data_IF_909634450572
#
_entry.id   IF_909634450572
#
_cell.length_a   1.000
_cell.length_b   1.000
_cell.length_c   1.000
_cell.angle_alpha   90.00
_cell.angle_beta   90.00
_cell.angle_gamma   90.00
#
_symmetry.space_group_name_H-M   'P 1'
#
loop_
_entity.id
_entity.type
_entity.pdbx_description
1 polymer ?
#
# COMPACT_ATOMS: atom_id res chain seq x y z
N UNK A 1 -9.23 -30.94 16.45
CA UNK A 1 -10.00 -30.50 17.02
C UNK A 1 -11.38 -31.25 17.24
N UNK A 2 -12.43 -30.87 18.41
CA UNK A 2 -13.65 -31.62 18.23
C UNK A 2 -14.83 -30.02 18.15
N UNK A 3 -15.68 -30.65 17.32
CA UNK A 3 -16.83 -29.81 16.91
C UNK A 3 -18.01 -30.12 17.79
N UNK A 4 -18.55 -29.23 18.65
CA UNK A 4 -19.25 -29.50 19.96
C UNK A 4 -21.05 -29.83 19.51
N UNK A 5 -21.30 -28.81 18.15
CA UNK A 5 -22.41 -29.12 17.90
C UNK A 5 -22.82 -30.29 17.12
N UNK A 6 -21.79 -30.75 16.55
CA UNK A 6 -22.07 -32.03 15.13
C UNK A 6 -21.41 -32.93 16.00
N UNK A 7 -20.72 -33.18 17.07
CA UNK A 7 -20.12 -34.40 17.72
C UNK A 7 -18.73 -34.92 16.74
N UNK A 8 -18.03 -34.25 16.41
CA UNK A 8 -17.22 -34.76 15.45
C UNK A 8 -15.77 -34.05 15.71
N UNK A 9 -14.74 -35.04 15.39
CA UNK A 9 -13.83 -34.95 15.11
C UNK A 9 -12.93 -33.77 14.01
N UNK A 10 -12.65 -33.29 13.83
CA UNK A 10 -11.70 -32.72 12.39
C UNK A 10 -10.58 -32.29 12.39
N UNK A 11 -10.42 -33.01 11.26
CA UNK A 11 -8.62 -33.09 10.88
C UNK A 11 -8.70 -31.26 10.22
N UNK A 12 -8.19 -30.67 10.52
CA UNK A 12 -7.59 -29.40 9.93
C UNK A 12 -6.24 -29.77 8.58
N UNK A 13 -5.99 -30.93 8.81
CA UNK A 13 -5.30 -31.07 7.52
C UNK A 13 -5.42 -31.78 6.56
N UNK A 14 -6.93 -32.09 5.78
CA UNK A 14 -8.00 -32.29 5.06
C UNK A 14 -8.75 -31.04 4.71
N UNK A 15 -8.74 -31.23 3.28
CA UNK A 15 -9.76 -30.11 2.52
C UNK A 15 -10.89 -30.03 2.84
N UNK A 16 -11.44 -31.53 3.03
CA UNK A 16 -13.08 -31.49 3.73
C UNK A 16 -13.44 -32.08 5.27
N UNK A 17 -12.21 -31.44 5.79
CA UNK A 17 -12.22 -31.59 7.54
C UNK A 17 -12.02 -33.45 7.76
N UNK A 18 -12.16 -34.13 6.59
CA UNK A 18 -12.26 -35.48 7.01
C UNK A 18 -13.77 -35.60 6.97
N UNK A 19 -15.04 -34.86 6.14
CA UNK A 19 -15.84 -34.44 6.45
C UNK A 19 -16.40 -34.49 4.82
N UNK A 20 -16.47 -35.51 4.12
CA UNK A 20 -17.07 -35.21 2.82
C UNK A 20 -18.30 -34.68 2.81
N UNK A 21 -19.32 -34.91 3.34
CA UNK A 21 -20.59 -34.88 3.13
C UNK A 21 -21.16 -33.56 3.72
N UNK A 22 -19.86 -32.77 4.20
CA UNK A 22 -20.50 -31.32 5.12
C UNK A 22 -19.52 -30.27 4.66
N UNK A 23 -20.40 -29.61 3.37
CA UNK A 23 -19.35 -28.90 2.80
C UNK A 23 -19.44 -27.50 2.54
N UNK A 24 -20.14 -27.37 3.95
CA UNK A 24 -20.01 -26.02 4.48
C UNK A 24 -18.96 -25.73 5.94
N UNK A 25 -18.67 -26.79 6.45
CA UNK A 25 -17.94 -27.34 7.40
C UNK A 25 -16.64 -26.19 7.59
N UNK A 26 -16.21 -25.78 6.71
CA UNK A 26 -14.58 -25.23 6.28
C UNK A 26 -15.45 -23.89 6.66
N UNK A 27 -16.36 -23.18 6.38
CA UNK A 27 -16.97 -21.85 6.31
C UNK A 27 -17.02 -21.95 7.92
N UNK A 28 -17.82 -22.21 8.63
CA UNK A 28 -18.59 -22.47 9.75
C UNK A 28 -16.79 -22.31 10.41
N UNK A 29 -16.41 -22.81 10.85
CA UNK A 29 -15.26 -23.09 11.53
C UNK A 29 -14.19 -22.30 11.71
N UNK A 30 -14.19 -21.53 10.47
CA UNK A 30 -13.26 -20.17 10.09
C UNK A 30 -14.33 -19.28 10.25
N UNK A 31 -15.51 -18.84 10.49
CA UNK A 31 -15.94 -17.98 10.98
C UNK A 31 -15.11 -17.21 12.07
N UNK A 32 -15.37 -15.96 12.43
CA UNK A 32 -14.50 -15.40 14.02
C UNK A 32 -15.42 -15.10 14.68
N UNK A 33 -14.90 -15.91 16.12
CA UNK A 33 -15.40 -16.27 17.27
C UNK A 33 -16.22 -15.29 18.06
N UNK A 34 -16.33 -13.90 17.39
CA UNK A 34 -17.28 -12.94 17.74
C UNK A 34 -18.55 -13.15 17.11
N UNK A 35 -18.76 -13.85 15.81
CA UNK A 35 -19.68 -14.22 15.28
C UNK A 35 -20.22 -15.64 15.14
N UNK A 36 -19.90 -16.80 15.59
CA UNK A 36 -20.13 -17.85 16.25
C UNK A 36 -20.01 -18.17 17.90
N UNK A 37 -20.76 -19.26 18.28
CA UNK A 37 -20.55 -19.82 19.56
C UNK A 37 -19.11 -20.05 19.71
N UNK A 38 -18.27 -19.48 20.87
CA UNK A 38 -17.03 -19.57 21.19
C UNK A 38 -16.67 -21.15 21.67
N UNK A 39 -17.67 -21.74 22.14
CA UNK A 39 -17.44 -23.00 22.54
C UNK A 39 -17.88 -23.88 21.77
N UNK A 40 -18.01 -23.54 20.60
CA UNK A 40 -18.15 -24.78 18.91
C UNK A 40 -17.24 -25.62 18.75
N UNK A 41 -15.65 -25.00 18.97
CA UNK A 41 -14.95 -25.84 18.83
C UNK A 41 -13.98 -26.19 20.35
N UNK A 42 -13.01 -27.48 20.40
CA UNK A 42 -12.84 -27.90 21.80
C UNK A 42 -11.36 -28.37 21.21
N UNK A 43 -10.15 -28.65 22.25
CA UNK A 43 -9.37 -29.34 21.91
C UNK A 43 -9.55 -30.84 22.56
N UNK A 44 -9.09 -31.55 21.54
CA UNK A 44 -9.29 -32.99 21.57
C UNK A 44 -8.79 -34.11 22.51
N UNK A 45 -7.73 -33.77 23.44
CA UNK A 45 -7.33 -33.73 24.61
C UNK A 45 -8.02 -33.29 25.61
N UNK A 46 -8.73 -32.34 25.74
CA UNK A 46 -9.62 -31.86 26.71
C UNK A 46 -11.15 -32.97 26.84
N UNK A 47 -11.75 -32.86 25.59
CA UNK A 47 -12.62 -33.41 25.27
C UNK A 47 -12.29 -35.44 25.39
N UNK A 48 -11.32 -35.82 24.98
CA UNK A 48 -11.31 -37.18 25.79
C UNK A 48 -10.52 -37.40 26.66
N UNK A 49 -10.54 -36.39 27.70
CA UNK A 49 -10.37 -36.32 29.63
C UNK A 49 -8.71 -36.76 29.42
N UNK A 50 -7.91 -36.06 28.55
CA UNK A 50 -6.62 -36.22 28.58
C UNK A 50 -6.06 -34.85 29.06
N UNK A 51 -5.03 -34.70 29.51
CA UNK A 51 -4.07 -33.46 29.95
C UNK A 51 -4.45 -32.60 28.92
N UNK A 52 -4.85 -31.16 29.17
CA UNK A 52 -4.75 -30.46 27.84
C UNK A 52 -3.48 -28.74 28.63
N UNK A 53 -2.12 -29.68 27.84
CA UNK A 53 -1.46 -28.57 28.37
C UNK A 53 -1.96 -27.22 28.32
N UNK A 54 -2.85 -26.32 27.54
CA UNK A 54 -2.66 -25.40 27.11
C UNK A 54 -3.64 -25.03 28.65
N UNK A 55 -4.42 -25.54 29.32
CA UNK A 55 -5.68 -25.73 30.50
C UNK A 55 -4.73 -25.36 31.69
N UNK A 56 -3.76 -26.45 31.71
CA UNK A 56 -2.26 -26.55 32.37
C UNK A 56 -1.93 -25.31 32.83
N UNK A 57 -1.62 -24.33 31.56
CA UNK A 57 -0.87 -23.26 31.53
C UNK A 57 -1.77 -22.11 31.44
N UNK A 58 -3.03 -22.14 32.14
CA UNK A 58 -3.92 -21.04 32.24
C UNK A 58 -5.01 -20.27 31.31
N UNK A 59 -4.80 -21.51 30.17
CA UNK A 59 -6.03 -20.73 28.75
C UNK A 59 -6.96 -21.82 28.89
N UNK A 60 -8.05 -21.90 28.24
CA UNK A 60 -9.37 -22.05 28.22
C UNK A 60 -9.25 -23.54 26.92
N UNK A 61 -9.73 -24.64 27.55
CA UNK A 61 -10.36 -25.61 26.29
C UNK A 61 -10.52 -25.59 24.65
N UNK A 62 -11.12 -24.20 24.85
CA UNK A 62 -11.77 -24.13 23.83
C UNK A 62 -10.80 -23.31 22.69
N UNK A 63 -11.41 -23.87 21.81
CA UNK A 63 -10.48 -23.35 20.43
C UNK A 63 -10.77 -22.45 19.43
N UNK A 64 -10.22 -21.91 18.65
CA UNK A 64 -10.07 -20.89 17.30
C UNK A 64 -9.14 -21.40 16.51
N UNK A 65 -9.66 -21.43 15.28
CA UNK A 65 -8.92 -22.03 14.01
C UNK A 65 -7.78 -20.53 13.54
N UNK A 66 -6.64 -20.22 13.11
CA UNK A 66 -5.94 -19.00 12.41
C UNK A 66 -5.42 -20.14 11.45
N UNK A 67 -4.34 -19.20 10.10
CA UNK A 67 -3.77 -19.95 9.81
C UNK A 67 -2.52 -19.56 9.94
N UNK A 68 -1.57 -21.16 10.41
CA UNK A 68 -0.12 -20.75 10.26
C UNK A 68 0.89 -20.40 8.91
N UNK A 69 1.92 -20.72 9.66
CA UNK A 69 3.12 -20.77 7.93
C UNK A 69 3.79 -21.88 8.64
N UNK A 70 4.09 -22.65 7.37
CA UNK A 70 5.12 -23.25 8.01
C UNK A 70 5.55 -24.08 6.92
N UNK A 71 6.91 -23.98 6.34
CA UNK A 71 8.00 -24.06 5.27
C UNK A 71 7.73 -23.59 4.17
N UNK A 72 7.13 -22.50 4.40
CA UNK A 72 6.04 -21.17 3.06
C UNK A 72 4.65 -22.52 2.86
N UNK A 73 3.99 -23.20 3.70
CA UNK A 73 2.50 -23.76 3.31
C UNK A 73 1.74 -23.04 4.16
N UNK A 74 0.62 -22.43 3.95
CA UNK A 74 -0.03 -22.11 4.66
C UNK A 74 -1.66 -22.79 5.54
N UNK A 75 -1.31 -23.66 6.29
CA UNK A 75 -1.69 -24.55 7.10
C UNK A 75 -3.02 -24.05 8.33
N UNK A 76 -4.52 -24.21 8.22
CA UNK A 76 -4.94 -24.10 9.55
C UNK A 76 -4.66 -24.99 10.93
N UNK A 77 -4.11 -23.53 11.77
CA UNK A 77 -3.58 -23.96 12.65
C UNK A 77 -5.09 -24.10 14.05
N UNK A 78 -5.31 -25.03 14.75
CA UNK A 78 -6.11 -24.93 15.93
C UNK A 78 -4.73 -24.22 17.20
N UNK A 79 -5.67 -23.32 17.59
CA UNK A 79 -5.29 -22.43 19.19
C UNK A 79 -6.43 -22.28 19.92
N UNK A 80 -5.64 -22.52 21.38
CA UNK A 80 -6.58 -22.23 22.51
C UNK A 80 -7.16 -20.71 22.43
N UNK A 81 -8.26 -20.55 23.36
CA UNK A 81 -8.71 -19.12 23.81
C UNK A 81 -8.43 -18.54 24.87
N UNK A 82 -8.05 -17.16 25.01
CA UNK A 82 -7.32 -17.05 26.00
C UNK A 82 -8.43 -17.49 27.06
N UNK A 83 -8.72 -17.30 28.58
CA UNK A 83 -9.22 -17.28 29.70
C UNK A 83 -10.33 -16.20 29.76
N UNK A 84 -9.33 -14.98 29.48
CA UNK A 84 -10.14 -13.49 29.03
C UNK A 84 -11.01 -14.08 27.42
N UNK A 85 -11.91 -14.31 27.49
CA UNK A 85 -12.84 -14.09 26.24
C UNK A 85 -13.36 -12.41 25.81
N UNK A 86 -13.19 -12.35 27.02
CA UNK A 86 -13.16 -10.48 26.16
C UNK A 86 -12.23 -10.53 25.63
N UNK A 87 -11.68 -10.43 24.29
CA UNK A 87 -11.46 -9.51 23.59
C UNK A 87 -11.90 -8.15 24.03
N UNK A 88 -11.33 -7.43 24.64
CA UNK A 88 -11.34 -6.10 25.16
C UNK A 88 -11.40 -5.38 23.81
N UNK A 89 -12.97 -5.10 23.31
CA UNK A 89 -13.02 -3.95 22.26
C UNK A 89 -12.53 -2.65 22.67
N UNK A 90 -11.55 -2.73 23.36
CA UNK A 90 -11.22 -1.54 24.03
C UNK A 90 -10.06 -1.44 22.92
N UNK A 91 -10.48 -0.65 21.85
CA UNK A 91 -9.16 -0.17 20.80
C UNK A 91 -7.94 0.33 21.49
N UNK A 92 -6.90 -0.32 21.17
CA UNK A 92 -5.60 -0.37 21.94
C UNK A 92 -4.79 1.31 22.23
N UNK A 93 -4.37 1.30 22.72
CA UNK A 93 -4.48 3.10 23.72
C UNK A 93 -3.64 3.41 22.67
N UNK A 94 -2.46 2.53 21.83
CA UNK A 94 -1.90 3.18 20.99
C UNK A 94 -2.43 3.47 19.39
N UNK A 95 -3.39 2.47 19.16
CA UNK A 95 -4.52 2.69 18.36
C UNK A 95 -5.16 4.58 18.27
N UNK A 96 -5.61 4.47 19.68
CA UNK A 96 -6.43 5.15 19.91
C UNK A 96 -5.55 6.96 19.85
N UNK A 97 -3.87 6.55 20.27
CA UNK A 97 -3.47 7.69 20.75
C UNK A 97 -2.99 8.38 19.02
N UNK A 98 -2.92 7.06 18.48
CA UNK A 98 -2.89 7.68 16.70
C UNK A 98 -3.39 8.51 15.76
N UNK A 99 -5.08 7.53 16.24
CA UNK A 99 -6.26 8.42 16.02
C UNK A 99 -6.95 9.62 15.94
N UNK A 100 -6.52 10.01 17.80
CA UNK A 100 -6.53 11.22 18.23
C UNK A 100 -5.56 12.07 17.64
N UNK A 101 -4.25 11.40 17.46
CA UNK A 101 -3.21 12.69 16.94
C UNK A 101 -3.61 12.94 15.64
N UNK A 102 -3.82 12.43 14.48
CA UNK A 102 -4.55 12.46 13.15
C UNK A 102 -5.41 13.65 13.34
N UNK A 103 -6.82 13.14 13.82
CA UNK A 103 -7.75 14.41 14.09
C UNK A 103 -7.47 15.53 14.54
N UNK A 104 -6.33 15.54 15.72
CA UNK A 104 -5.77 16.76 16.47
C UNK A 104 -5.08 17.68 15.17
N UNK A 105 -4.04 16.95 15.08
CA UNK A 105 -3.24 17.32 13.74
C UNK A 105 -4.09 18.52 12.48
N UNK A 106 -5.09 17.64 12.00
CA UNK A 106 -6.08 18.45 11.02
C UNK A 106 -6.68 19.46 11.55
N UNK A 107 -7.13 19.56 12.95
CA UNK A 107 -8.13 20.34 13.74
C UNK A 107 -6.64 21.73 13.72
N UNK A 108 -5.90 21.59 14.03
CA UNK A 108 -4.53 21.95 13.93
C UNK A 108 -4.00 23.16 12.77
N UNK A 109 -4.62 22.36 11.76
CA UNK A 109 -4.30 22.85 10.10
C UNK A 109 -5.91 23.76 9.83
N UNK A 110 -6.73 23.67 10.66
CA UNK A 110 -8.12 23.83 10.16
C UNK A 110 -8.72 23.56 8.80
N UNK A 111 -8.29 22.28 9.50
CA UNK A 111 -8.99 20.79 8.29
C UNK A 111 -10.18 20.33 9.24
N UNK A 112 -11.52 20.02 8.37
CA UNK A 112 -12.42 18.95 8.85
C UNK A 112 -12.22 18.00 9.34
N UNK A 113 -12.15 16.72 10.44
CA UNK A 113 -11.74 15.47 10.96
C UNK A 113 -12.85 15.20 11.55
N UNK A 114 -13.07 13.84 11.53
CA UNK A 114 -14.00 12.74 12.02
C UNK A 114 -13.20 11.73 12.43
N UNK A 115 -13.67 11.29 13.48
CA UNK A 115 -13.19 10.03 14.08
C UNK A 115 -14.28 8.94 13.65
N UNK A 116 -14.41 7.49 13.78
CA UNK A 116 -15.25 6.84 13.42
C UNK A 116 -16.14 6.41 12.73
N UNK A 117 -16.06 7.48 11.13
CA UNK A 117 -16.32 7.46 10.45
C UNK A 117 -17.07 5.97 9.61
N UNK A 118 -18.54 6.03 9.54
CA UNK A 118 -19.10 4.40 8.83
C UNK A 118 -18.76 4.91 7.30
N UNK A 119 -18.11 4.24 6.68
CA UNK A 119 -17.90 4.05 5.28
C UNK A 119 -19.15 3.00 4.92
N UNK A 120 -19.89 3.75 3.90
CA UNK A 120 -21.37 2.64 3.68
C UNK A 120 -22.16 2.21 4.21
N UNK A 121 -22.98 1.28 4.18
CA UNK A 121 -24.04 0.67 4.68
C UNK A 121 -23.48 0.44 6.66
N UNK A 122 -22.96 1.43 7.20
CA UNK A 122 -22.33 1.06 8.50
C UNK A 122 -21.68 -0.15 8.96
N UNK A 123 -21.35 -1.19 7.84
CA UNK A 123 -20.48 -2.11 7.95
C UNK A 123 -18.57 -2.23 8.09
N UNK A 124 -18.54 -0.93 7.56
CA UNK A 124 -16.90 -0.61 7.39
C UNK A 124 -16.73 0.75 8.59
N UNK A 125 -16.13 1.11 9.34
CA UNK A 125 -15.92 2.37 9.92
C UNK A 125 -14.09 2.59 9.88
N UNK A 126 -13.72 3.82 9.18
CA UNK A 126 -12.67 4.48 8.72
C UNK A 126 -12.35 5.07 10.15
N UNK A 127 -10.93 4.71 11.13
CA UNK A 127 -10.23 5.35 12.00
C UNK A 127 -10.66 6.92 12.38
N UNK A 128 -10.40 7.48 11.05
CA UNK A 128 -10.49 8.94 10.54
C UNK A 128 -10.61 9.17 9.20
N UNK A 129 -11.54 10.43 9.36
CA UNK A 129 -11.67 10.87 7.78
C UNK A 129 -11.11 12.24 7.83
N UNK A 130 -9.94 12.75 6.92
CA UNK A 130 -9.67 14.09 6.75
C UNK A 130 -10.55 14.45 5.82
N UNK A 131 -10.87 16.13 5.52
CA UNK A 131 -11.68 16.10 4.50
C UNK A 131 -10.92 18.03 4.40
N UNK A 132 -9.98 18.25 3.07
CA UNK A 132 -9.68 19.26 2.91
C UNK A 132 -10.54 20.25 2.00
N UNK A 133 -9.88 21.29 1.98
CA UNK A 133 -10.66 22.59 1.50
C UNK A 133 -10.85 22.53 -0.32
N UNK A 134 -10.95 21.51 -0.68
CA UNK A 134 -10.62 20.93 -2.08
C UNK A 134 -11.96 20.08 -2.37
N UNK A 135 -12.39 19.36 -1.08
CA UNK A 135 -13.28 18.50 -0.92
C UNK A 135 -13.01 16.92 -0.80
N UNK A 136 -11.05 16.94 -1.16
CA UNK A 136 -10.67 15.95 -0.99
C UNK A 136 -10.88 14.69 0.32
N UNK A 137 -11.20 14.00 0.34
CA UNK A 137 -11.23 13.23 1.70
C UNK A 137 -10.24 12.14 1.63
N UNK A 138 -9.75 12.15 2.74
CA UNK A 138 -9.11 10.70 3.19
C UNK A 138 -9.22 10.10 3.94
N UNK A 139 -9.62 8.73 3.82
CA UNK A 139 -9.94 7.89 5.25
C UNK A 139 -8.76 7.49 5.68
N UNK A 140 -8.07 7.67 6.94
CA UNK A 140 -6.93 6.91 7.54
C UNK A 140 -7.54 5.99 7.99
N UNK A 141 -6.40 4.74 8.31
CA UNK A 141 -7.20 3.18 8.58
C UNK A 141 -5.64 2.93 9.33
N UNK A 142 -5.73 2.74 10.91
CA UNK A 142 -4.77 2.44 11.54
C UNK A 142 -4.36 1.07 12.13
N UNK A 143 -3.39 -0.20 11.72
CA UNK A 143 -3.67 -1.15 11.78
C UNK A 143 -2.24 -1.51 12.57
N UNK A 144 -1.79 -1.54 13.78
CA UNK A 144 -1.03 -2.34 14.64
C UNK A 144 -0.78 -3.52 14.62
N UNK A 145 -2.45 -4.29 14.92
CA UNK A 145 -2.28 -5.80 14.52
C UNK A 145 -2.46 -6.29 13.01
N UNK A 146 -2.12 -7.80 13.07
CA UNK A 146 -2.43 -7.99 12.01
C UNK A 146 -3.81 -8.67 11.49
N UNK A 147 -4.02 -8.04 10.17
CA UNK A 147 -5.34 -8.08 8.88
C UNK A 147 -5.24 -9.19 8.27
N UNK A 148 -6.04 -9.83 7.88
CA UNK A 148 -6.01 -10.30 6.44
C UNK A 148 -5.62 -9.67 5.09
N UNK A 149 -4.87 -9.68 4.24
CA UNK A 149 -4.74 -9.09 3.01
C UNK A 149 -6.48 -8.83 2.08
N UNK A 150 -7.07 -9.97 2.24
CA UNK A 150 -8.34 -10.01 1.94
C UNK A 150 -9.51 -9.01 2.73
N UNK A 151 -8.76 -8.35 4.37
CA UNK A 151 -9.61 -7.41 4.48
C UNK A 151 -9.14 -6.05 4.36
N UNK A 152 -8.03 -5.88 4.15
CA UNK A 152 -7.44 -4.48 4.02
C UNK A 152 -7.88 -4.53 2.14
N UNK A 153 -8.19 -5.23 1.29
CA UNK A 153 -8.70 -5.09 -0.06
C UNK A 153 -10.18 -4.70 0.15
N UNK A 154 -11.02 -5.33 0.69
CA UNK A 154 -12.28 -5.15 0.74
C UNK A 154 -12.33 -4.17 1.34
N UNK A 155 -11.68 -3.50 2.61
CA UNK A 155 -11.86 -2.23 3.61
C UNK A 155 -11.59 -1.22 2.35
N UNK A 156 -10.72 -1.38 1.85
CA UNK A 156 -10.22 0.25 0.78
C UNK A 156 -11.18 0.25 -0.69
N UNK A 157 -11.62 -0.81 -1.02
CA UNK A 157 -12.21 -1.05 -2.03
C UNK A 157 -13.57 0.15 -1.91
N UNK A 158 -14.36 -0.52 -0.57
CA UNK A 158 -15.33 0.05 -0.14
C UNK A 158 -14.76 1.32 0.26
N UNK A 159 -13.97 2.23 0.45
CA UNK A 159 -13.09 2.87 0.80
C UNK A 159 -13.95 4.64 -0.46
N UNK A 160 -13.11 3.71 -1.82
CA UNK A 160 -12.62 4.16 -2.70
C UNK A 160 -14.51 4.54 -3.82
N UNK A 161 -15.61 3.70 -3.19
CA UNK A 161 -16.84 3.34 -3.39
C UNK A 161 -17.37 4.47 -2.94
N UNK A 162 -17.49 5.00 -2.17
CA UNK A 162 -18.10 5.75 -1.14
C UNK A 162 -16.79 7.19 -1.15
N UNK A 163 -15.95 7.27 -2.14
CA UNK A 163 -14.80 8.61 -2.26
C UNK A 163 -14.46 8.85 -1.17
N UNK A 164 -13.61 7.96 -1.29
CA UNK A 164 -12.87 8.42 0.33
C UNK A 164 -10.96 7.58 -0.55
N UNK A 165 -9.86 8.72 -0.47
CA UNK A 165 -8.83 7.75 -0.90
C UNK A 165 -8.75 7.18 0.58
N UNK A 166 -8.09 5.65 0.42
CA UNK A 166 -7.76 4.94 1.53
C UNK A 166 -6.63 5.37 1.98
N UNK A 167 -5.90 5.39 3.06
CA UNK A 167 -4.66 5.52 3.67
C UNK A 167 -4.48 4.86 5.25
N UNK A 168 -3.71 3.85 4.96
CA UNK A 168 -3.26 3.05 5.68
C UNK A 168 -2.23 3.06 6.35
N UNK A 169 -2.25 3.14 7.82
CA UNK A 169 -0.93 3.58 8.97
C UNK A 169 -0.98 1.96 9.10
N UNK A 170 0.63 1.59 9.38
CA UNK A 170 1.57 0.15 10.23
C UNK A 170 2.82 0.63 10.65
N UNK A 171 3.03 -0.26 11.79
CA UNK A 171 4.04 0.19 12.63
C UNK A 171 5.16 -1.17 11.93
N UNK A 172 4.81 -2.20 11.32
CA UNK A 172 5.33 -3.76 11.22
C UNK A 172 6.18 -3.46 9.67
N UNK A 173 7.29 -3.73 9.57
CA UNK A 173 7.77 -3.77 8.01
C UNK A 173 7.09 -5.46 7.16
N UNK A 174 6.91 -6.09 8.27
CA UNK A 174 5.56 -7.42 7.60
C UNK A 174 4.28 -7.22 7.68
N UNK A 175 3.87 -5.71 7.78
CA UNK A 175 2.29 -5.54 7.59
C UNK A 175 1.79 -6.26 6.31
N UNK A 176 0.57 -7.18 6.12
CA UNK A 176 -0.17 -7.74 5.27
C UNK A 176 -0.65 -6.28 4.55
N UNK A 177 -0.68 -5.15 5.02
CA UNK A 177 -1.72 -4.13 4.12
C UNK A 177 -0.12 -3.45 3.10
N UNK A 178 0.79 -3.56 3.11
CA UNK A 178 1.94 -2.87 2.05
C UNK A 178 1.73 -3.86 1.25
N UNK A 179 2.02 -2.60 0.23
CA UNK A 179 1.84 -2.50 -0.85
C UNK A 179 0.31 -3.19 -1.82
N UNK A 180 -1.17 -3.29 -1.01
CA UNK A 180 -1.94 -4.07 -0.85
C UNK A 180 -3.02 -2.49 -1.15
N UNK A 181 -2.64 -1.60 -0.77
CA UNK A 181 -3.62 -0.25 -0.59
C UNK A 181 -2.15 0.74 -0.25
N UNK A 182 -3.08 2.22 -0.46
CA UNK A 182 -1.98 3.16 -0.37
C UNK A 182 -1.75 2.93 0.93
N UNK A 183 -0.51 3.33 1.43
CA UNK A 183 0.24 2.88 3.01
C UNK A 183 1.09 3.68 3.34
N UNK A 184 1.59 4.04 4.76
CA UNK A 184 2.77 4.51 5.21
C UNK A 184 3.02 3.44 6.35
N UNK A 185 4.20 3.33 7.06
CA UNK A 185 4.55 2.76 8.09
C UNK A 185 5.56 3.69 8.88
N UNK A 186 5.05 3.80 10.22
CA UNK A 186 6.19 4.98 11.09
C UNK A 186 6.54 3.58 12.17
N UNK A 187 7.19 4.34 13.25
CA UNK A 187 7.99 3.61 14.07
C UNK A 187 7.01 2.60 15.20
N UNK A 188 7.07 1.47 15.59
CA UNK A 188 6.20 1.29 16.81
C UNK A 188 6.87 1.96 18.01
N UNK A 189 5.97 2.75 18.43
CA UNK A 189 5.99 4.28 19.51
C UNK A 189 5.03 3.57 20.70
N UNK A 190 5.37 3.69 21.91
CA UNK A 190 4.51 3.34 22.85
C UNK A 190 3.23 4.94 23.03
N UNK A 191 1.89 4.33 23.40
CA UNK A 191 1.42 5.31 23.01
C UNK A 191 1.25 6.59 24.29
N UNK A 192 2.03 6.66 25.10
CA UNK A 192 2.12 7.82 25.86
C UNK A 192 2.92 8.77 25.05
N UNK A 193 4.45 8.03 24.22
CA UNK A 193 5.22 8.57 23.48
C UNK A 193 4.24 9.75 22.18
N UNK A 194 3.70 9.01 21.89
CA UNK A 194 2.37 9.36 20.57
C UNK A 194 1.74 10.55 21.28
N UNK A 195 1.05 10.35 22.17
CA UNK A 195 0.02 11.50 23.10
C UNK A 195 1.02 12.73 23.50
N UNK A 196 1.77 12.65 23.85
CA UNK A 196 3.10 13.54 24.48
C UNK A 196 3.66 13.82 23.09
N UNK A 197 3.20 14.00 21.63
CA UNK A 197 3.84 14.67 20.40
C UNK A 197 5.03 14.59 20.24
N UNK A 198 5.80 13.18 20.77
CA UNK A 198 6.97 12.59 20.02
C UNK A 198 6.62 12.55 18.56
N UNK A 199 7.59 12.89 17.54
CA UNK A 199 7.92 13.17 16.20
C UNK A 199 7.32 11.40 15.99
N UNK A 200 6.68 10.99 15.24
CA UNK A 200 6.15 10.20 14.05
C UNK A 200 6.29 10.01 12.67
N UNK A 201 7.64 9.67 12.46
CA UNK A 201 8.54 9.63 11.19
C UNK A 201 7.72 8.92 10.36
N UNK A 202 7.60 9.05 9.38
CA UNK A 202 7.17 7.85 8.46
C UNK A 202 8.51 7.16 7.77
N UNK A 203 8.84 5.99 7.94
CA UNK A 203 9.98 5.06 7.72
C UNK A 203 9.45 4.54 6.46
N UNK A 204 8.43 4.58 5.89
CA UNK A 204 7.97 3.66 4.49
C UNK A 204 6.61 4.12 4.15
N UNK A 205 6.20 3.83 2.45
CA UNK A 205 5.23 4.27 1.67
C UNK A 205 5.10 5.44 1.58
N UNK A 206 5.99 6.49 1.58
CA UNK A 206 6.33 7.68 1.44
C UNK A 206 7.73 7.83 0.39
N UNK A 207 7.15 8.51 -0.59
CA UNK A 207 8.57 8.22 -1.81
C UNK A 207 8.45 9.60 -2.30
N UNK A 208 9.80 9.77 -3.23
CA UNK A 208 10.03 10.71 -3.88
C UNK A 208 10.88 10.09 -5.40
N UNK A 209 10.63 11.25 -6.57
CA UNK A 209 11.03 11.00 -7.69
C UNK A 209 12.55 11.09 -7.43
N UNK A 210 13.58 10.50 -8.37
CA UNK A 210 14.67 10.93 -8.47
C UNK A 210 14.89 10.38 -9.87
N UNK A 211 15.18 11.46 -10.80
CA UNK A 211 15.91 11.51 -12.17
C UNK A 211 17.51 12.01 -12.98
N UNK A 212 18.08 10.73 -13.15
CA UNK A 212 19.68 11.33 -13.33
C UNK A 212 20.14 10.65 -14.22
N UNK A 213 21.02 11.01 -14.96
CA UNK A 213 22.04 10.49 -16.27
C UNK A 213 22.52 9.53 -15.51
N UNK A 214 22.66 8.53 -16.85
CA UNK A 214 23.38 7.62 -16.46
C UNK A 214 25.06 7.35 -17.38
N UNK A 215 26.13 8.22 -16.42
CA UNK A 215 27.19 8.28 -16.82
C UNK A 215 28.36 8.13 -15.79
N UNK A 216 29.28 7.45 -16.43
CA UNK A 216 30.38 6.99 -15.32
C UNK A 216 30.44 7.95 -13.76
N UNK A 217 30.55 9.04 -14.30
CA UNK A 217 30.47 9.77 -12.66
C UNK A 217 29.38 10.11 -11.71
N UNK A 218 28.61 9.34 -12.80
CA UNK A 218 26.85 9.49 -11.80
C UNK A 218 26.68 8.83 -10.55
N UNK A 219 26.51 8.73 -9.09
CA UNK A 219 26.50 8.16 -7.51
C UNK A 219 25.40 7.26 -8.30
N UNK A 220 24.91 7.14 -8.57
CA UNK A 220 23.38 6.26 -8.76
C UNK A 220 23.81 5.28 -9.89
N UNK A 221 23.66 4.01 -9.47
CA UNK A 221 23.57 2.67 -10.64
C UNK A 221 23.29 2.54 -12.13
N UNK A 222 23.47 2.27 -12.97
CA UNK A 222 22.93 1.80 -13.88
C UNK A 222 21.73 0.92 -13.96
N UNK A 223 20.41 1.16 -14.14
CA UNK A 223 19.50 0.33 -13.67
C UNK A 223 19.21 -0.44 -15.17
N UNK A 224 19.44 -0.23 -16.15
CA UNK A 224 19.83 -0.82 -17.49
C UNK A 224 20.98 -2.69 -17.46
N UNK A 225 21.85 -2.26 -16.56
CA UNK A 225 22.96 -2.93 -16.64
C UNK A 225 23.43 -3.92 -15.00
N UNK A 226 21.78 -3.16 -14.30
CA UNK A 226 21.95 -3.57 -12.72
C UNK A 226 23.25 -3.16 -12.01
N UNK A 227 23.88 -2.10 -12.74
CA UNK A 227 25.32 -1.41 -11.69
C UNK A 227 26.35 -1.74 -12.77
N UNK A 228 26.26 -3.04 -13.44
CA UNK A 228 27.86 -3.37 -13.68
C UNK A 228 27.79 -2.38 -14.87
N UNK A 229 27.28 -1.44 -14.90
CA UNK A 229 28.01 0.03 -16.06
C UNK A 229 27.56 1.15 -16.35
N UNK A 230 27.28 1.51 -17.47
CA UNK A 230 26.64 3.01 -17.65
C UNK A 230 26.12 2.95 -18.75
N UNK A 231 25.19 3.73 -19.38
CA UNK A 231 23.90 3.43 -20.55
C UNK A 231 24.23 4.33 -21.02
N UNK A 232 24.43 5.87 -20.84
CA UNK A 232 23.97 7.09 -21.29
C UNK A 232 22.75 7.75 -21.70
N UNK A 233 22.21 6.56 -20.76
CA UNK A 233 20.10 6.74 -21.00
C UNK A 233 19.82 8.12 -19.70
N UNK A 234 18.84 8.55 -19.16
CA UNK A 234 17.98 9.41 -18.23
C UNK A 234 17.37 7.76 -17.02
N UNK A 235 17.34 7.67 -16.02
CA UNK A 235 16.75 6.83 -15.42
C UNK A 235 16.05 8.11 -14.69
N UNK A 236 14.72 6.76 -14.33
CA UNK A 236 13.92 7.54 -13.24
C UNK A 236 13.26 6.31 -11.99
N UNK A 237 13.37 6.78 -11.07
CA UNK A 237 12.93 5.98 -10.24
C UNK A 237 12.57 6.34 -8.85
N UNK A 238 11.77 5.54 -7.92
CA UNK A 238 11.34 6.32 -6.79
C UNK A 238 11.84 5.73 -5.18
N UNK A 239 12.17 6.48 -4.49
CA UNK A 239 13.25 6.47 -3.09
C UNK A 239 12.21 6.84 -2.08
N UNK A 240 12.84 5.93 -1.11
CA UNK A 240 12.30 6.73 0.23
C UNK A 240 12.98 8.02 0.50
N UNK A 241 12.56 8.92 1.77
CA UNK A 241 13.90 9.98 1.81
C UNK A 241 15.19 10.00 2.37
N UNK A 242 15.35 8.91 3.06
CA UNK A 242 16.48 8.27 3.51
C UNK A 242 17.77 7.98 2.41
N UNK A 243 17.21 7.13 1.21
CA UNK A 243 17.94 7.07 0.10
C UNK A 243 18.01 8.27 -1.31
N UNK A 244 17.53 9.11 -0.52
CA UNK A 244 17.47 10.09 -1.98
C UNK A 244 19.01 10.87 -1.67
N UNK A 245 19.46 11.69 -2.70
CA UNK A 245 20.75 12.64 -3.00
C UNK A 245 20.34 13.46 -3.57
N UNK A 246 20.65 14.88 -2.98
CA UNK A 246 21.88 14.87 -1.36
C UNK A 246 19.70 14.23 -0.47
N UNK A 247 19.84 13.64 0.41
CA UNK A 247 19.29 12.98 1.66
C UNK A 247 17.81 13.67 1.67
N UNK A 248 16.81 13.58 1.56
CA UNK A 248 15.36 14.49 1.65
C UNK A 248 15.47 14.62 3.17
N UNK A 249 14.77 15.29 3.30
CA UNK A 249 13.80 15.66 4.68
C UNK A 249 12.71 14.13 5.23
N UNK A 250 13.37 13.60 6.23
CA UNK A 250 11.81 12.95 6.85
C UNK A 250 10.33 13.66 6.52
N UNK A 251 9.90 12.88 6.28
CA UNK A 251 8.39 13.18 6.35
C UNK A 251 7.71 12.74 7.44
N UNK A 252 6.74 13.62 8.61
CA UNK A 252 6.19 13.07 9.47
C UNK A 252 4.70 12.71 9.26
N UNK A 253 3.97 12.20 10.34
CA UNK A 253 2.76 11.77 9.99
C UNK A 253 1.79 12.64 9.94
N UNK A 254 2.38 14.16 10.73
CA UNK A 254 1.70 15.37 10.68
C UNK A 254 1.62 16.33 9.56
N UNK A 255 2.94 16.12 8.60
CA UNK A 255 3.02 16.51 7.29
C UNK A 255 1.73 15.69 6.23
N UNK A 256 1.78 14.75 6.38
CA UNK A 256 0.90 13.83 5.67
C UNK A 256 -0.36 13.95 5.48
N UNK A 257 -0.91 14.48 6.92
CA UNK A 257 -2.37 14.75 7.20
C UNK A 257 -2.69 15.74 6.32
N UNK A 258 -1.78 16.92 6.51
CA UNK A 258 -1.81 18.05 5.52
C UNK A 258 -1.89 17.63 4.43
N UNK A 259 -0.87 17.48 3.71
CA UNK A 259 -0.97 17.02 2.12
C UNK A 259 -1.58 16.47 1.62
N UNK A 260 -1.85 15.20 2.24
CA UNK A 260 -2.89 14.44 1.69
C UNK A 260 -3.97 15.07 1.64
N UNK A 261 -4.65 15.75 2.57
CA UNK A 261 -5.83 16.59 2.26
C UNK A 261 -5.72 17.59 1.51
N UNK A 262 -4.58 18.26 1.20
CA UNK A 262 -4.62 19.41 0.12
C UNK A 262 -4.67 19.02 -0.93
N UNK A 263 -4.08 17.47 -1.15
CA UNK A 263 -3.93 17.28 -2.32
C UNK A 263 -2.00 17.57 -3.22
N UNK A 264 -1.88 17.78 -2.51
CA UNK A 264 -0.26 18.29 -2.92
C UNK A 264 0.68 16.80 -2.71
N UNK A 265 0.03 15.69 -1.37
CA UNK A 265 0.54 14.05 -1.54
C UNK A 265 -0.64 13.22 -2.02
N UNK A 266 -0.17 12.73 -3.21
CA UNK A 266 -1.06 11.63 -3.81
C UNK A 266 -0.59 10.31 -3.72
N UNK A 267 -2.04 9.34 -4.17
CA UNK A 267 -1.24 7.71 -3.70
C UNK A 267 -1.36 7.63 -5.33
N UNK A 268 0.19 6.51 -5.53
CA UNK A 268 0.45 6.18 -7.06
C UNK A 268 0.70 4.70 -6.75
N UNK A 269 -0.05 3.99 -7.79
CA UNK A 269 -0.05 2.17 -7.88
C UNK A 269 1.28 2.28 -9.43
N UNK A 270 1.93 1.78 -8.79
CA UNK A 270 3.25 0.98 -9.64
C UNK A 270 3.19 -0.45 -9.89
N UNK A 271 2.43 -0.84 -10.93
CA UNK A 271 2.53 -2.16 -11.12
C UNK A 271 4.27 -2.69 -11.62
N UNK A 272 4.48 -4.12 -10.99
CA UNK A 272 5.11 -4.61 -11.17
C UNK A 272 5.44 -4.81 -12.91
N UNK A 273 6.87 -4.82 -13.47
CA UNK A 273 6.81 -5.32 -14.38
C UNK A 273 7.18 -7.04 -15.10
N UNK A 274 7.56 -7.25 -13.93
CA UNK A 274 7.66 -8.76 -14.45
C UNK A 274 6.53 -9.74 -13.70
N UNK A 275 5.31 -9.03 -13.49
CA UNK A 275 4.22 -9.83 -13.09
C UNK A 275 2.96 -9.01 -12.71
N UNK A 276 2.37 -8.90 -13.71
CA UNK A 276 0.74 -7.66 -13.95
C UNK A 276 0.07 -7.72 -12.66
N UNK A 277 0.26 -8.79 -11.49
CA UNK A 277 -0.64 -8.76 -10.97
C UNK A 277 -0.05 -8.33 -9.10
N UNK A 278 0.95 -8.02 -9.37
CA UNK A 278 2.11 -7.44 -8.29
C UNK A 278 2.38 -5.99 -8.76
N UNK A 279 2.47 -4.84 -7.61
CA UNK A 279 2.49 -3.96 -7.63
C UNK A 279 2.92 -2.94 -6.21
N UNK A 280 3.36 -1.96 -6.47
CA UNK A 280 3.58 -0.69 -5.58
C UNK A 280 2.81 0.17 -5.17
N UNK A 281 2.10 0.54 -3.90
CA UNK A 281 1.24 1.43 -3.45
C UNK A 281 2.35 2.35 -2.63
N UNK A 282 2.19 3.59 -3.23
CA UNK A 282 3.05 4.87 -2.14
C UNK A 282 2.29 5.67 -2.54
N UNK A 283 2.80 6.69 -1.43
CA UNK A 283 2.43 8.22 -1.52
C UNK A 283 3.28 9.04 -1.85
N UNK A 284 3.17 10.03 -2.61
CA UNK A 284 4.63 10.92 -3.22
C UNK A 284 3.74 12.40 -3.81
N UNK A 285 4.76 13.37 -3.66
CA UNK A 285 4.15 14.44 -4.09
C UNK A 285 3.62 14.81 -5.27
N UNK A 286 2.25 15.65 -5.37
CA UNK A 286 1.50 15.80 -6.56
C UNK A 286 2.98 16.22 -7.86
N UNK A 287 3.74 16.65 -7.41
CA UNK A 287 4.94 17.83 -8.30
C UNK A 287 5.55 16.42 -9.15
N UNK A 288 5.46 15.06 -8.19
CA UNK A 288 6.50 14.02 -8.75
C UNK A 288 5.91 13.08 -9.04
N UNK A 289 4.51 13.04 -9.00
CA UNK A 289 3.62 12.21 -10.04
C UNK A 289 3.56 12.92 -11.11
N UNK A 290 3.39 14.00 -11.05
CA UNK A 290 3.77 14.93 -12.30
C UNK A 290 4.35 14.80 -13.52
N UNK A 291 5.71 15.03 -12.99
CA UNK A 291 6.82 14.42 -13.62
C UNK A 291 7.01 13.16 -13.92
N UNK A 292 6.75 12.24 -13.17
CA UNK A 292 6.52 11.02 -13.61
C UNK A 292 5.46 10.67 -14.81
N UNK A 293 4.63 11.05 -14.94
CA UNK A 293 3.49 11.19 -15.78
C UNK A 293 4.15 11.83 -17.12
N UNK A 294 4.68 12.90 -17.47
CA UNK A 294 5.49 13.13 -18.49
C UNK A 294 6.62 12.46 -18.87
N UNK A 295 7.51 11.48 -18.06
CA UNK A 295 8.44 10.99 -18.08
C UNK A 295 7.90 9.65 -19.14
N UNK A 296 6.71 8.92 -18.22
CA UNK A 296 6.46 7.66 -18.28
C UNK A 296 5.45 7.59 -19.90
N UNK A 297 4.98 8.84 -20.78
CA UNK A 297 4.05 8.81 -21.63
C UNK A 297 2.50 8.49 -21.50
N UNK A 298 2.52 7.27 -20.19
CA UNK A 298 0.93 6.86 -19.85
C UNK A 298 0.64 7.48 -19.08
N UNK A 299 -0.94 7.92 -19.15
CA UNK A 299 -1.77 7.91 -17.47
C UNK A 299 -1.27 6.76 -16.57
N UNK A 300 -0.87 6.61 -15.83
CA UNK A 300 -0.43 5.59 -14.49
C UNK A 300 -2.23 4.95 -14.16
N UNK A 301 -2.76 3.41 -14.73
CA UNK A 301 -4.17 2.71 -14.47
C UNK A 301 -4.39 2.83 -13.15
N UNK A 302 -5.57 3.51 -13.23
CA UNK A 302 -6.22 2.95 -11.93
C UNK A 302 -5.89 1.22 -11.86
N UNK A 303 -5.52 1.21 -9.94
CA UNK A 303 -5.59 -0.42 -9.32
C UNK A 303 -6.84 -1.01 -9.91
N UNK A 304 -5.65 -1.87 -10.66
CA UNK A 304 -6.99 -3.10 -11.00
C UNK A 304 -6.98 -4.07 -9.66
N UNK A 305 -8.18 -4.27 -9.74
CA UNK A 305 -8.30 -5.29 -8.07
C UNK A 305 -7.75 -6.77 -8.44
N UNK A 306 -6.95 -7.09 -8.09
CA UNK A 306 -6.25 -9.17 -7.97
C UNK A 306 -7.79 -9.08 -7.42
N UNK A 307 -8.01 -10.75 -8.16
CA UNK A 307 -9.00 -11.68 -7.58
C UNK A 307 -8.03 -12.69 -6.71
N UNK A 308 -8.52 -13.15 -5.96
CA UNK A 308 -7.99 -13.68 -4.58
C UNK A 308 -6.43 -14.42 -4.71
N UNK A 309 -5.52 -14.13 -4.35
CA UNK A 309 -3.89 -14.20 -4.43
C UNK A 309 -3.38 -15.19 -3.55
N UNK A 310 -2.63 -16.00 -3.95
CA UNK A 310 -2.06 -16.81 -3.10
C UNK A 310 -1.75 -17.22 -1.75
N UNK A 311 -1.54 -15.65 -1.16
CA UNK A 311 -0.93 -15.77 0.36
C UNK A 311 -2.48 -16.05 0.92
N UNK A 312 -3.67 -15.91 0.89
CA UNK A 312 -4.96 -16.42 0.98
C UNK A 312 -5.39 -18.18 0.24
N UNK A 313 -4.54 -18.87 0.20
CA UNK A 313 -4.75 -20.19 -0.57
C UNK A 313 -4.74 -20.80 0.27
N UNK A 314 -5.32 -22.15 1.27
CA UNK A 314 -5.37 -22.74 2.09
C UNK A 314 -4.32 -24.06 1.70
N UNK A 315 -3.08 -24.71 2.58
CA UNK A 315 -2.61 -25.92 2.35
C UNK A 315 -3.23 -26.56 3.14
N UNK A 316 -3.16 -27.96 2.74
CA UNK A 316 -3.74 -28.91 3.31
C UNK A 316 -2.56 -30.14 3.81
N UNK A 317 -1.88 -30.67 5.03
CA UNK A 317 -1.15 -31.37 4.61
C UNK A 317 -0.92 -32.83 4.20
N UNK A 318 -2.46 -33.46 4.26
CA UNK A 318 -2.91 -34.47 4.44
C UNK A 318 -2.54 -35.43 5.20
N UNK A 319 -2.18 -35.08 6.70
CA UNK A 319 -1.64 -35.77 7.59
C UNK A 319 -3.21 -36.18 8.61
N UNK A 320 -2.61 -37.62 9.12
CA UNK A 320 -3.81 -37.73 10.62
C UNK A 320 -4.11 -36.64 11.57
N UNK A 321 -4.75 -36.36 12.17
CA UNK A 321 -5.18 -36.05 13.45
C UNK A 321 -4.54 -36.02 14.68
N UNK A 322 -3.62 -34.90 15.04
CA UNK A 322 -2.86 -34.92 16.31
C UNK A 322 -4.42 -35.25 17.46
N UNK A 323 -4.00 -35.80 18.49
CA UNK A 323 -5.32 -35.94 19.51
C UNK A 323 -4.55 -35.28 20.79
N UNK A 324 -3.20 -35.51 20.64
CA UNK A 324 -2.96 -34.67 22.17
C UNK A 324 -3.07 -33.55 22.04
N UNK A 325 -2.77 -32.65 23.25
CA UNK A 325 -2.21 -31.26 23.03
C UNK A 325 -1.01 -31.28 23.43
N UNK A 326 -0.48 -30.30 22.70
CA UNK A 326 1.02 -29.77 22.57
C UNK A 326 1.17 -28.29 22.63
N UNK A 327 0.16 -27.87 23.20
CA UNK A 327 0.27 -26.33 23.36
C UNK A 327 1.44 -25.91 24.23
N UNK A 328 2.39 -25.09 23.50
CA UNK A 328 3.37 -24.76 24.47
C UNK A 328 5.06 -25.40 23.76
N UNK A 329 4.80 -26.46 23.71
CA UNK A 329 6.38 -27.50 23.10
C UNK A 329 6.75 -26.34 21.86
N UNK A 330 8.16 -26.41 22.59
CA UNK A 330 9.28 -25.77 21.46
C UNK A 330 9.69 -26.42 20.27
N UNK A 331 9.37 -25.55 18.94
CA UNK A 331 10.01 -26.93 17.93
C UNK A 331 8.76 -27.65 16.68
N UNK A 332 7.40 -27.02 17.38
CA UNK A 332 5.97 -27.72 16.49
C UNK A 332 5.09 -26.56 16.56
N UNK A 333 4.64 -26.11 15.52
CA UNK A 333 3.60 -24.89 15.63
C UNK A 333 4.49 -23.51 15.38
N UNK A 334 5.27 -23.02 15.32
CA UNK A 334 6.20 -21.80 15.40
C UNK A 334 5.58 -21.10 13.74
N UNK A 335 4.78 -20.27 13.78
CA UNK A 335 4.74 -20.34 12.47
C UNK A 335 6.04 -19.33 11.99
N UNK A 336 6.77 -19.94 10.60
CA UNK A 336 7.77 -18.98 10.06
C UNK A 336 8.06 -17.66 10.72
N UNK A 337 8.87 -16.64 10.09
CA UNK A 337 8.52 -15.31 10.66
C UNK A 337 7.96 -14.91 8.94
N UNK A 338 7.28 -14.18 9.22
CA UNK A 338 6.45 -12.93 8.11
C UNK A 338 7.85 -12.90 7.37
N UNK A 339 7.74 -12.81 5.72
CA UNK A 339 8.88 -12.01 4.38
C UNK A 339 8.55 -10.67 5.18
N UNK A 340 9.54 -9.91 5.40
CA UNK A 340 9.33 -8.44 5.29
C UNK A 340 8.83 -8.31 3.90
N UNK A 341 8.05 -7.01 4.07
CA UNK A 341 7.44 -6.36 2.81
C UNK A 341 7.90 -5.06 2.39
N UNK A 342 7.91 -4.52 3.69
CA UNK A 342 8.50 -2.77 3.58
C UNK A 342 10.03 -3.35 3.23
N UNK A 343 10.57 -3.14 1.94
CA UNK A 343 12.39 -3.44 2.08
C UNK A 343 13.53 -2.00 1.91
N UNK A 344 12.75 -1.25 1.71
CA UNK A 344 12.92 0.17 1.43
C UNK A 344 14.10 0.47 0.41
N UNK A 345 13.71 -0.54 -0.73
CA UNK A 345 14.45 -1.22 -2.06
C UNK A 345 13.52 0.16 -3.19
N UNK A 346 14.53 1.11 -4.38
CA UNK A 346 13.75 1.47 -5.20
C UNK A 346 12.68 0.87 -5.55
N UNK A 347 12.24 1.62 -6.44
CA UNK A 347 10.76 1.07 -6.74
C UNK A 347 10.15 1.69 -8.67
N UNK A 348 10.26 0.88 -9.33
CA UNK A 348 9.71 1.52 -10.80
C UNK A 348 10.29 1.64 -12.20
N UNK A 349 11.79 1.69 -11.83
CA UNK A 349 13.05 1.89 -12.05
C UNK A 349 12.71 2.06 -13.80
N UNK A 350 12.44 2.94 -14.13
CA UNK A 350 12.60 3.30 -15.60
C UNK A 350 13.74 3.94 -16.39
N UNK A 351 13.88 3.59 -17.68
CA UNK A 351 14.98 4.04 -18.63
C UNK A 351 14.40 4.77 -19.67
N UNK A 352 14.88 5.84 -20.21
CA UNK A 352 14.50 6.53 -21.14
C UNK A 352 15.92 6.34 -22.11
N UNK A 353 15.79 6.15 -23.33
CA UNK A 353 17.15 5.77 -24.14
C UNK A 353 17.98 7.01 -24.37
N UNK A 354 16.99 8.23 -24.47
CA UNK A 354 17.45 9.36 -25.21
C UNK A 354 16.92 10.50 -24.35
N UNK A 355 16.51 11.67 -23.91
CA UNK A 355 15.92 12.38 -23.48
C UNK A 355 15.03 13.03 -24.56
N UNK A 356 13.53 13.29 -24.47
CA UNK A 356 13.15 14.15 -25.62
C UNK A 356 13.91 15.10 -25.07
N UNK A 357 14.91 15.92 -26.34
CA UNK A 357 15.38 16.93 -25.86
C UNK A 357 15.29 18.05 -25.43
N UNK A 358 15.84 17.82 -24.28
CA UNK A 358 16.00 18.80 -23.06
C UNK A 358 16.71 20.29 -24.28
N UNK A 359 16.11 21.18 -25.42
CA UNK A 359 16.88 22.06 -25.54
C UNK A 359 16.99 22.93 -24.35
N UNK A 360 18.19 23.02 -24.03
CA UNK A 360 18.87 24.21 -23.04
C UNK A 360 17.80 25.53 -22.84
N UNK A 361 17.50 25.53 -21.69
CA UNK A 361 16.45 26.52 -21.19
C UNK A 361 17.48 27.63 -21.24
N UNK A 362 18.45 28.15 -21.92
CA UNK A 362 18.19 29.73 -22.39
C UNK A 362 17.36 30.36 -23.08
N UNK A 363 16.52 30.79 -22.37
CA UNK A 363 15.29 31.89 -23.41
C UNK A 363 16.30 32.09 -24.53
N UNK A 364 16.35 31.50 -25.73
CA UNK A 364 16.43 32.03 -27.16
C UNK A 364 15.49 33.68 -26.76
N UNK A 365 16.03 34.44 -26.87
CA UNK A 365 16.02 35.93 -26.66
C UNK A 365 15.28 36.09 -28.06
N UNK A 366 14.26 35.58 -28.21
CA UNK A 366 13.22 35.79 -29.91
C UNK A 366 12.81 37.80 -29.87
N UNK A 367 13.92 38.16 -30.51
CA UNK A 367 13.31 39.33 -30.76
C UNK A 367 12.04 39.70 -31.70
N UNK A 368 11.75 41.07 -31.73
CA UNK A 368 10.36 41.70 -31.97
C UNK A 368 10.40 41.49 -33.62
N UNK A 369 12.09 41.83 -34.19
CA UNK A 369 11.96 41.57 -35.92
C UNK A 369 11.68 39.59 -35.81
N UNK A 370 12.30 39.10 -35.10
CA UNK A 370 12.27 37.28 -35.54
C UNK A 370 10.60 37.03 -35.16
N UNK A 371 9.76 37.66 -34.43
CA UNK A 371 8.53 37.66 -33.89
C UNK A 371 7.64 37.97 -35.10
N UNK A 372 7.92 39.15 -35.50
CA UNK A 372 7.10 39.74 -37.23
C UNK A 372 7.66 39.36 -38.08
N UNK A 373 8.74 38.70 -38.68
CA UNK A 373 8.90 37.62 -39.52
C UNK A 373 8.44 36.01 -39.57
N UNK A 374 8.05 35.61 -38.41
CA UNK A 374 7.76 34.61 -38.20
C UNK A 374 5.86 34.64 -38.67
N UNK A 375 5.71 35.72 -37.99
CA UNK A 375 4.01 36.01 -37.75
C UNK A 375 3.62 36.34 -39.55
N UNK A 376 4.64 36.88 -40.43
CA UNK A 376 4.24 36.98 -41.84
C UNK A 376 4.00 35.78 -42.79
N UNK A 377 5.04 34.88 -42.07
CA UNK A 377 5.67 33.29 -42.58
C UNK A 377 4.74 32.82 -42.50
N UNK A 378 4.19 32.82 -40.81
CA UNK A 378 3.36 31.40 -40.57
C UNK A 378 1.67 32.70 -40.95
N UNK A 379 1.37 33.63 -41.76
CA UNK A 379 0.19 34.19 -41.86
C UNK A 379 -1.07 33.88 -40.25
N UNK A 380 -0.23 34.31 -38.85
CA UNK A 380 -1.03 34.41 -37.86
C UNK A 380 -0.51 36.11 -37.28
N UNK A 381 -1.12 36.37 -36.01
CA UNK A 381 -0.76 37.52 -35.20
C UNK A 381 0.14 36.92 -34.60
N UNK A 382 1.35 37.92 -33.91
CA UNK A 382 2.01 38.11 -33.19
C UNK A 382 2.05 37.27 -32.01
N UNK A 383 0.80 37.59 -31.43
CA UNK A 383 0.38 36.68 -30.11
C UNK A 383 0.09 35.39 -30.67
N UNK A 384 -0.48 35.03 -31.52
CA UNK A 384 -0.26 33.34 -31.69
C UNK A 384 0.51 32.42 -31.74
N UNK A 385 1.68 33.31 -31.46
CA UNK A 385 3.49 32.70 -32.34
C UNK A 385 3.52 32.25 -30.58
N UNK A 386 4.01 30.96 -30.38
CA UNK A 386 5.00 30.44 -29.77
C UNK A 386 5.81 29.52 -29.84
N UNK A 387 7.20 29.38 -28.84
CA UNK A 387 7.87 28.08 -29.31
C UNK A 387 7.31 27.07 -29.01
N UNK A 388 7.64 26.12 -30.33
CA UNK A 388 7.75 24.66 -30.55
C UNK A 388 8.18 24.06 -29.34
N UNK A 389 7.21 22.87 -28.68
CA UNK A 389 7.50 22.14 -27.35
C UNK A 389 8.60 21.34 -27.45
N UNK A 390 8.75 20.66 -28.87
CA UNK A 390 9.96 19.77 -29.03
C UNK A 390 11.12 20.41 -29.74
N UNK A 391 11.17 21.40 -30.33
CA UNK A 391 12.62 22.17 -30.96
C UNK A 391 12.40 23.37 -30.59
N UNK A 392 11.78 24.31 -30.16
CA UNK A 392 11.90 25.27 -29.84
C UNK A 392 11.82 26.82 -30.38
N UNK A 393 11.31 25.74 -32.15
CA UNK A 393 10.75 27.02 -33.15
C UNK A 393 9.56 27.45 -33.19
N UNK A 394 9.77 28.95 -33.26
CA UNK A 394 8.64 29.75 -33.22
C UNK A 394 7.47 28.86 -34.37
N UNK A 395 6.30 29.07 -33.99
CA UNK A 395 4.99 27.86 -34.73
C UNK A 395 3.78 28.82 -33.83
N UNK A 396 2.37 28.72 -35.01
CA UNK A 396 1.23 28.86 -33.94
C UNK A 396 0.98 28.09 -33.09
N UNK A 397 1.37 28.85 -32.03
CA UNK A 397 1.16 27.74 -30.45
C UNK A 397 -0.34 28.22 -30.09
N UNK A 398 -0.81 29.30 -29.91
CA UNK A 398 -2.36 30.09 -29.56
C UNK A 398 -3.27 29.94 -30.54
N UNK A 399 -4.17 30.10 -29.78
CA UNK A 399 -5.39 30.39 -30.99
C UNK A 399 -5.87 29.38 -31.50
N UNK A 400 -7.14 29.69 -32.48
CA UNK A 400 -7.92 28.60 -33.33
C UNK A 400 -7.18 27.35 -33.44
N UNK A 401 -6.05 27.52 -33.84
CA UNK A 401 -5.04 26.30 -34.28
C UNK A 401 -4.11 25.85 -33.77
N UNK A 402 -3.70 26.23 -32.54
CA UNK A 402 -3.19 25.99 -31.25
C UNK A 402 -2.62 24.59 -31.07
N UNK A 403 -1.36 24.16 -31.16
CA UNK A 403 -0.29 23.14 -31.63
C UNK A 403 0.68 23.21 -30.57
N UNK A 404 1.39 22.25 -29.64
CA UNK A 404 2.33 22.16 -28.66
C UNK A 404 3.40 21.87 -29.13
N UNK A 405 3.07 21.28 -30.89
CA UNK A 405 4.54 20.92 -31.59
C UNK A 405 4.36 21.33 -32.76
N UNK A 406 5.52 21.52 -33.35
CA UNK A 406 5.58 21.90 -34.77
C UNK A 406 5.27 20.80 -35.56
N UNK A 407 4.86 21.02 -37.34
CA UNK A 407 4.90 19.76 -37.87
C UNK A 407 5.98 19.10 -38.33
N UNK A 408 7.02 19.26 -38.17
CA UNK A 408 8.07 18.67 -38.15
C UNK A 408 8.40 17.46 -37.30
N UNK A 409 8.17 18.10 -35.70
CA UNK A 409 8.33 17.60 -34.65
C UNK A 409 7.06 16.42 -34.60
N UNK A 410 5.85 16.73 -34.57
CA UNK A 410 3.94 16.09 -34.67
C UNK A 410 5.16 15.06 -36.47
N UNK A 411 5.67 15.01 -37.08
CA UNK A 411 5.78 13.75 -37.88
C UNK A 411 6.57 12.68 -37.47
N UNK A 412 7.72 13.40 -36.65
CA UNK A 412 8.66 12.64 -35.91
C UNK A 412 7.42 11.49 -34.22
N UNK A 413 6.85 12.50 -34.31
CA UNK A 413 5.91 11.73 -32.44
C UNK A 413 4.71 10.86 -33.28
N UNK A 414 4.45 11.26 -34.40
CA UNK A 414 3.37 10.30 -35.34
C UNK A 414 3.78 9.15 -36.07
N UNK A 415 5.23 8.87 -36.21
CA UNK A 415 5.71 7.94 -37.27
C UNK A 415 6.39 7.25 -36.33
N UNK A 416 5.95 6.50 -35.40
CA UNK A 416 6.30 5.42 -34.75
C UNK A 416 4.85 4.38 -34.31
#
# INVERSE_FOLDING_TARGET
>A
MWHTRYGIEINLSLPDLGHPDRPDLLQEITASVSERDPQLLECLAHHHKRECLSESGGKSPWMFIRRGRVGGRRPLVASHLPVTHKATPAESAQHKATKERIVETAGRYGLEAEAEVPVGNRRSISDAVVIGPAGIRVGWEIQYHHLSPSSVHRRSASAVEHRLTPLWVANDRAASLIDRAPWVRVDDMPWKEIADGKEMVIRGGYRHLEVWKCVPSSVRHCLVSDGAGHCGGIHADWFVPALCLPERKPVHIEDLVLQSATGESVPVYMPNRGNGRAGRHMWVSADDRALWQELIGERTPLPTVPHEEEDDAITFAGQEVDRDCRAGEEGRFVSDSRPLRDLDQPTGGFTLPRMPVQRSREPTSVTPVERAAASAALGCPVWELGPCAGCGQLMRRYGRNAAMYCNGCRSVLNGR
#
